data_IF_203926807051
#
_entry.id   IF_203926807051
#
_cell.length_a   1.000
_cell.length_b   1.000
_cell.length_c   1.000
_cell.angle_alpha   90.00
_cell.angle_beta   90.00
_cell.angle_gamma   90.00
#
_symmetry.space_group_name_H-M   'P 1'
#
loop_
_entity.id
_entity.type
_entity.pdbx_description
1 polymer ?
#
# COMPACT_ATOMS: atom_id res chain seq x y z
N UNK A 1 6.75 0.94 -14.02
CA UNK A 1 6.18 1.22 -12.59
C UNK A 1 6.07 2.63 -12.13
N UNK A 2 6.53 3.18 -12.64
CA UNK A 2 6.28 4.70 -12.34
C UNK A 2 4.45 5.14 -11.99
N UNK A 3 3.93 5.05 -13.25
CA UNK A 3 2.53 5.24 -12.72
C UNK A 3 1.41 4.71 -12.26
N UNK A 4 2.26 3.19 -12.34
CA UNK A 4 1.31 2.38 -11.35
C UNK A 4 1.98 2.85 -9.70
N UNK A 5 3.33 2.93 -9.67
CA UNK A 5 3.02 4.08 -8.10
C UNK A 5 2.37 5.29 -8.14
N UNK A 6 2.12 5.71 -8.69
CA UNK A 6 1.33 7.29 -8.41
C UNK A 6 -0.30 6.29 -8.32
N UNK A 7 -0.56 5.98 -9.21
CA UNK A 7 -1.73 5.28 -8.86
C UNK A 7 -1.97 5.02 -7.46
N UNK A 8 -1.27 4.20 -7.09
CA UNK A 8 -0.87 3.09 -5.41
C UNK A 8 -0.89 4.18 -4.71
N UNK A 9 -0.30 5.28 -4.83
CA UNK A 9 -0.56 6.47 -4.04
C UNK A 9 -1.77 7.47 -3.71
N UNK A 10 -2.22 7.41 -4.82
CA UNK A 10 -3.55 8.19 -5.12
C UNK A 10 -4.99 7.22 -4.33
N UNK A 11 -4.64 6.04 -4.71
CA UNK A 11 -5.52 5.53 -4.27
C UNK A 11 -5.60 4.83 -2.58
N UNK A 12 -4.25 4.80 -2.01
CA UNK A 12 -3.55 4.69 -0.70
C UNK A 12 -4.35 6.24 0.15
N UNK A 13 -4.33 7.01 -0.65
CA UNK A 13 -4.41 8.78 -0.26
C UNK A 13 -6.04 8.34 -0.26
N UNK A 14 -6.96 7.77 -0.99
CA UNK A 14 -8.59 7.97 -1.50
C UNK A 14 -8.83 6.94 0.05
N UNK A 15 -7.96 5.47 0.41
CA UNK A 15 -8.13 5.27 1.38
C UNK A 15 -8.36 5.84 2.96
N UNK A 16 -7.20 6.50 3.23
CA UNK A 16 -6.85 7.59 4.17
C UNK A 16 -8.18 8.42 4.13
N UNK A 17 -8.55 8.72 3.25
CA UNK A 17 -10.11 10.24 3.40
C UNK A 17 -11.11 9.57 4.12
N UNK A 18 -11.05 7.78 3.43
CA UNK A 18 -12.63 7.27 3.56
C UNK A 18 -12.27 7.17 5.44
N UNK A 19 -10.85 6.54 5.75
CA UNK A 19 -10.32 6.63 7.13
C UNK A 19 -10.85 7.59 7.86
N UNK A 20 -10.33 8.68 7.59
CA UNK A 20 -10.21 10.24 8.46
C UNK A 20 -11.71 10.41 8.58
N UNK A 21 -12.61 10.55 7.66
CA UNK A 21 -13.95 10.79 7.39
C UNK A 21 -14.88 9.95 8.46
N UNK A 22 -14.50 8.70 8.47
CA UNK A 22 -15.13 7.55 9.17
C UNK A 22 -14.95 8.02 10.68
N UNK A 23 -13.57 7.62 10.78
CA UNK A 23 -13.36 8.12 12.42
C UNK A 23 -13.82 9.26 13.26
N UNK A 24 -14.03 10.37 12.14
CA UNK A 24 -14.25 11.78 12.93
C UNK A 24 -15.63 11.70 12.64
N UNK A 25 -16.49 10.86 12.10
CA UNK A 25 -17.74 10.74 12.05
C UNK A 25 -18.41 9.84 13.17
N UNK A 26 -17.47 9.23 14.04
CA UNK A 26 -17.56 8.37 15.02
C UNK A 26 -18.02 6.85 14.18
N UNK A 27 -17.93 6.66 13.22
CA UNK A 27 -18.58 5.30 12.43
C UNK A 27 -17.63 4.27 12.01
N UNK A 28 -18.31 2.93 12.06
CA UNK A 28 -17.31 1.90 11.97
C UNK A 28 -16.80 1.27 10.85
N UNK A 29 -15.61 1.26 10.61
CA UNK A 29 -14.84 0.68 9.15
C UNK A 29 -16.45 -0.24 8.55
N UNK A 30 -16.71 0.15 7.15
CA UNK A 30 -17.96 -0.37 6.56
C UNK A 30 -17.79 -1.03 5.06
N UNK A 31 -18.38 -1.12 3.78
CA UNK A 31 -18.42 -1.79 2.79
C UNK A 31 -17.18 -0.59 2.04
N UNK A 32 -17.52 0.75 1.85
CA UNK A 32 -16.50 1.37 1.66
C UNK A 32 -15.33 1.23 1.59
N UNK A 33 -14.72 1.40 2.76
CA UNK A 33 -13.39 0.72 3.91
C UNK A 33 -12.50 -0.25 3.11
N UNK A 34 -13.72 -1.23 2.95
CA UNK A 34 -13.27 -3.15 2.01
C UNK A 34 -13.17 -2.33 0.78
N UNK A 35 -13.97 -1.72 -0.08
CA UNK A 35 -13.73 -2.05 -1.15
C UNK A 35 -12.31 -1.06 -1.68
N UNK A 36 -12.60 0.14 -0.99
CA UNK A 36 -11.27 0.80 -0.96
C UNK A 36 -9.50 0.57 -1.04
N UNK A 37 -9.79 -0.63 0.41
CA UNK A 37 -8.52 -1.54 0.34
C UNK A 37 -8.49 -2.67 -0.29
N UNK A 38 -9.74 -3.18 -0.70
CA UNK A 38 -9.25 -4.27 -1.43
C UNK A 38 -8.63 -3.15 -3.49
N UNK A 39 -9.34 -2.25 -3.75
CA UNK A 39 -8.85 -1.36 -4.74
C UNK A 39 -7.61 -1.32 -4.54
N UNK A 40 -7.17 -0.32 -3.40
CA UNK A 40 -5.23 -0.39 -3.41
C UNK A 40 -4.60 -1.93 -3.42
N UNK A 41 -4.73 -2.68 -2.63
CA UNK A 41 -4.65 -4.30 -2.76
C UNK A 41 -4.13 -5.13 -4.15
N UNK A 42 -5.29 -4.72 -5.22
CA UNK A 42 -5.10 -5.34 -6.57
C UNK A 42 -3.90 -4.94 -7.13
N UNK A 43 -4.00 -3.14 -7.08
CA UNK A 43 -3.41 -1.97 -7.37
C UNK A 43 -1.44 -2.62 -6.86
N UNK A 44 -1.62 -3.04 -5.74
CA UNK A 44 -0.44 -3.08 -5.43
C UNK A 44 -0.28 -5.00 -5.91
N UNK A 45 -0.92 -5.49 -6.17
CA UNK A 45 -0.49 -6.93 -6.58
C UNK A 45 -0.07 -6.54 -8.12
N UNK A 46 -0.59 -5.81 -8.43
CA UNK A 46 0.18 -5.51 -10.13
C UNK A 46 1.02 -5.36 -10.49
N UNK A 47 1.63 -4.24 -9.31
CA UNK A 47 2.86 -2.84 -9.22
C UNK A 47 3.52 -4.53 -8.60
N UNK A 48 3.54 -5.33 -7.97
CA UNK A 48 4.19 -6.62 -7.45
C UNK A 48 4.84 -7.71 -8.83
N UNK A 49 3.80 -7.86 -9.29
CA UNK A 49 4.42 -8.61 -10.65
C UNK A 49 4.95 -7.81 -11.86
N UNK A 50 4.71 -6.47 -12.12
CA UNK A 50 5.38 -5.92 -12.99
C UNK A 50 7.09 -5.55 -12.21
N UNK A 51 6.90 -5.61 -11.05
CA UNK A 51 8.61 -5.37 -10.08
C UNK A 51 9.31 -6.48 -10.33
N UNK A 52 8.47 -7.87 -9.92
CA UNK A 52 9.42 -8.92 -10.44
C UNK A 52 9.73 -9.28 -12.10
N UNK A 53 8.27 -9.11 -12.23
CA UNK A 53 8.58 -9.26 -13.68
C UNK A 53 10.06 -8.37 -14.35
N UNK A 54 10.17 -7.23 -14.34
CA UNK A 54 11.49 -6.14 -14.54
C UNK A 54 12.91 -7.24 -13.87
N UNK A 55 12.90 -7.61 -12.37
CA UNK A 55 13.67 -8.12 -12.07
C UNK A 55 14.45 -9.68 -13.25
N UNK A 56 13.24 -10.07 -13.10
CA UNK A 56 13.33 -11.59 -13.92
C UNK A 56 14.28 -10.79 -15.73
N UNK A 57 13.49 -9.47 -15.60
CA UNK A 57 13.98 -9.16 -17.03
C UNK A 57 15.29 -8.42 -17.16
N UNK A 58 15.99 -8.84 -15.70
CA UNK A 58 17.45 -8.25 -15.67
C UNK A 58 17.77 -6.74 -15.23
N UNK A 59 16.84 -6.37 -14.23
CA UNK A 59 16.99 -4.97 -14.20
C UNK A 59 17.05 -5.00 -12.45
N UNK A 60 18.32 -4.96 -12.05
CA UNK A 60 18.07 -5.24 -10.52
C UNK A 60 18.98 -4.28 -9.88
N UNK A 61 18.08 -3.56 -9.16
CA UNK A 61 18.52 -2.69 -8.01
C UNK A 61 19.90 -3.07 -7.57
N UNK A 62 20.65 -1.71 -7.47
CA UNK A 62 21.68 -1.86 -6.59
C UNK A 62 21.56 -2.40 -4.93
N UNK A 63 20.37 -2.33 -4.40
CA UNK A 63 20.32 -2.69 -3.34
C UNK A 63 18.63 -3.57 -3.38
N UNK A 64 19.13 -4.52 -4.02
CA UNK A 64 18.28 -5.90 -4.17
C UNK A 64 17.37 -6.40 -3.60
N UNK A 65 17.88 -6.71 -2.10
CA UNK A 65 17.13 -7.15 -1.06
C UNK A 65 16.30 -6.47 -0.21
N UNK A 66 16.63 -5.61 0.06
CA UNK A 66 16.15 -4.09 0.75
C UNK A 66 14.72 -3.51 -0.42
N UNK A 67 14.63 -3.98 -1.61
CA UNK A 67 13.56 -3.79 -2.75
C UNK A 67 12.93 -4.84 -2.37
N UNK A 68 12.61 -5.89 -2.47
CA UNK A 68 12.32 -7.25 -2.25
C UNK A 68 11.59 -7.08 -1.11
N UNK A 69 12.18 -6.46 0.38
CA UNK A 69 11.39 -7.00 1.21
C UNK A 69 10.62 -5.46 1.14
N UNK A 70 10.74 -4.54 0.83
CA UNK A 70 9.93 -3.19 0.83
C UNK A 70 8.58 -4.03 -0.06
N UNK A 71 8.84 -4.24 -1.51
CA UNK A 71 8.03 -4.76 -2.34
C UNK A 71 6.99 -6.04 -1.52
N UNK A 72 7.20 -6.92 -0.55
CA UNK A 72 6.73 -7.85 0.08
C UNK A 72 5.96 -7.16 1.38
N UNK A 73 6.10 -6.19 1.96
CA UNK A 73 5.90 -5.68 3.35
C UNK A 73 4.68 -4.47 2.68
N UNK A 74 5.17 -4.10 1.24
CA UNK A 74 4.43 -3.05 0.71
C UNK A 74 2.93 -3.84 0.49
N UNK A 75 2.86 -5.20 0.03
CA UNK A 75 1.56 -5.87 -0.11
C UNK A 75 0.98 -6.09 1.44
N UNK A 76 1.49 -6.91 2.01
CA UNK A 76 1.14 -7.47 3.15
C UNK A 76 0.42 -5.99 4.12
N UNK A 77 0.98 -5.19 4.32
CA UNK A 77 0.36 -4.03 5.29
C UNK A 77 -1.03 -3.65 5.02
N UNK A 78 -1.71 -3.27 3.99
CA UNK A 78 -3.14 -2.95 3.99
C UNK A 78 -3.66 -4.71 4.10
N UNK A 79 -3.31 -5.47 3.77
CA UNK A 79 -4.39 -6.84 4.42
C UNK A 79 -4.19 -6.97 6.03
N UNK A 80 -2.79 -6.76 6.58
CA UNK A 80 -2.89 -6.79 8.00
C UNK A 80 -3.91 -5.13 8.45
N UNK A 81 -3.70 -4.12 8.03
CA UNK A 81 -4.65 -2.92 8.38
C UNK A 81 -5.88 -3.36 8.37
N UNK A 82 -6.64 -3.95 7.17
CA UNK A 82 -8.01 -4.63 7.57
C UNK A 82 -8.29 -5.52 8.49
N UNK A 83 -7.69 -6.56 7.79
CA UNK A 83 -7.35 -7.62 9.28
C UNK A 83 -7.69 -7.00 10.72
N UNK A 84 -7.02 -6.05 11.06
CA UNK A 84 -6.56 -5.33 12.34
C UNK A 84 -7.82 -4.56 12.43
N UNK A 85 -8.32 -3.67 11.51
CA UNK A 85 -9.46 -2.79 11.50
C UNK A 85 -11.14 -3.38 11.82
N UNK A 86 -10.78 -4.64 11.03
CA UNK A 86 -11.92 -5.90 11.51
C UNK A 86 -12.14 -5.99 12.89
N UNK A 87 -10.45 -6.22 13.32
CA UNK A 87 -10.92 -6.82 14.97
C UNK A 87 -11.19 -5.17 15.39
N UNK A 88 -11.02 -4.25 15.33
CA UNK A 88 -11.17 -2.80 16.08
C UNK A 88 -12.63 -2.90 16.06
N UNK A 89 -13.60 -2.86 17.50
CA UNK A 89 -15.02 -2.66 17.28
C UNK A 89 -15.13 -1.08 17.32
N UNK A 90 -13.88 -0.47 17.69
CA UNK A 90 -14.76 1.21 18.01
C UNK A 90 -14.77 1.95 16.83
N UNK A 91 -14.36 3.41 17.09
CA UNK A 91 -13.77 4.55 16.04
C UNK A 91 -12.75 3.96 15.27
N UNK A 92 -12.00 3.63 16.62
CA UNK A 92 -10.58 3.78 15.67
C UNK A 92 -10.10 2.99 14.70
N UNK A 93 -10.89 2.15 14.10
CA UNK A 93 -10.45 0.98 12.81
C UNK A 93 -10.46 1.56 12.09
N UNK A 94 -10.92 2.70 11.55
CA UNK A 94 -10.88 4.12 10.60
C UNK A 94 -9.33 4.44 10.81
N UNK A 95 -8.82 4.97 11.79
CA UNK A 95 -7.38 5.02 11.90
C UNK A 95 -6.36 4.27 11.81
N UNK A 96 -6.69 2.96 11.58
CA UNK A 96 -5.89 1.73 11.29
C UNK A 96 -5.90 1.94 10.01
N UNK A 97 -6.67 2.01 9.16
CA UNK A 97 -6.46 1.86 7.68
C UNK A 97 -6.00 2.90 7.34
N UNK A 98 -6.06 4.82 8.06
CA UNK A 98 -5.49 5.85 7.71
C UNK A 98 -4.25 5.45 7.38
N UNK A 99 -3.13 4.86 8.68
CA UNK A 99 -2.00 4.71 8.98
C UNK A 99 -1.69 3.55 8.16
N UNK A 100 -2.14 2.47 7.89
CA UNK A 100 -1.64 1.27 6.83
C UNK A 100 -2.03 2.16 5.71
N UNK A 101 -2.48 2.93 5.50
CA UNK A 101 -2.45 3.50 3.73
C UNK A 101 -1.49 4.61 3.66
N UNK A 102 -1.16 5.25 4.68
CA UNK A 102 0.16 6.12 4.99
C UNK A 102 1.78 5.80 5.15
N UNK A 103 1.90 4.22 5.09
CA UNK A 103 2.67 3.06 5.51
C UNK A 103 3.18 3.07 3.81
N UNK A 104 2.10 2.77 3.55
CA UNK A 104 1.83 2.26 1.75
C UNK A 104 2.54 3.17 0.99
N UNK A 105 1.86 4.20 1.29
CA UNK A 105 2.06 5.72 0.36
C UNK A 105 3.79 5.87 0.36
N UNK A 106 4.39 5.65 1.68
CA UNK A 106 5.84 5.76 1.73
C UNK A 106 6.73 4.55 1.31
N UNK A 107 6.61 3.47 1.70
CA UNK A 107 6.95 2.38 0.94
C UNK A 107 6.85 2.31 -0.42
N UNK A 108 6.00 2.67 -0.83
CA UNK A 108 5.67 2.72 -2.80
C UNK A 108 6.83 4.16 -2.34
N UNK A 109 6.79 5.38 -2.12
CA UNK A 109 8.09 6.05 -2.32
C UNK A 109 9.38 5.60 -2.40
N UNK A 110 9.61 4.48 -1.34
CA UNK A 110 10.90 4.06 -1.27
C UNK A 110 11.10 3.05 -2.14
N UNK A 111 10.32 2.46 -2.85
CA UNK A 111 10.59 1.51 -4.23
C UNK A 111 10.53 2.30 -4.93
N UNK A 112 10.19 3.31 -5.93
CA UNK A 112 10.77 3.93 -6.44
C UNK A 112 11.76 4.25 -6.66
N UNK A 113 12.72 4.91 -5.65
CA UNK A 113 14.10 5.54 -4.86
C UNK A 113 14.50 3.96 -5.13
N UNK A 114 14.24 2.89 -5.05
CA UNK A 114 15.42 2.07 -5.36
C UNK A 114 14.80 1.21 -6.58
N UNK A 115 14.03 1.63 -7.23
CA UNK A 115 13.76 1.40 -8.32
C UNK A 115 14.60 1.70 -8.77
N UNK A 116 15.04 3.20 -9.37
CA UNK A 116 15.61 4.39 -10.30
C UNK A 116 16.99 4.18 -9.84
N UNK A 117 17.86 3.52 -8.56
CA UNK A 117 19.15 3.06 -8.46
C UNK A 117 19.40 2.11 -8.93
N UNK A 118 19.78 1.79 -10.17
CA UNK A 118 20.65 0.68 -10.40
C UNK A 118 21.72 0.20 -10.22
N UNK A 119 22.46 -1.11 -9.94
CA UNK A 119 23.55 -1.28 -9.97
C UNK A 119 24.72 -1.12 -11.18
N UNK A 120 25.75 -0.68 -10.80
CA UNK A 120 26.48 -0.75 -12.22
C UNK A 120 27.18 -2.01 -12.58
#
# INVERSE_FOLDING_TARGET
>A
MTTLAVLVTVAAGLLAVVGVVSTAAGRRTGQLHLAAAALLEVLLLVQAVVAVAGLIGGHHPKETAAFLGYLVGLVLVPVAGVLWARSEPTRWAGTVLVVAAVVVAIMDWRLIQLWNVTGA
#
